data_IF_564806871495
#
_entry.id   IF_564806871495
#
_cell.length_a   1.000
_cell.length_b   1.000
_cell.length_c   1.000
_cell.angle_alpha   90.00
_cell.angle_beta   90.00
_cell.angle_gamma   90.00
#
_symmetry.space_group_name_H-M   'P 1'
#
loop_
_entity.id
_entity.type
_entity.pdbx_description
1 polymer ?
#
# COMPACT_ATOMS: atom_id res chain seq x y z
N UNK A 1 23.40 -8.40 -1.83
CA UNK A 1 22.54 -9.20 -0.68
C UNK A 1 22.30 -8.43 0.60
N UNK A 2 23.41 -7.95 1.44
CA UNK A 2 23.85 -6.92 2.44
C UNK A 2 22.32 -5.86 2.28
N UNK A 3 21.66 -5.15 1.72
CA UNK A 3 20.87 -4.27 1.64
C UNK A 3 19.42 -5.16 2.18
N UNK A 4 19.36 -6.52 1.65
CA UNK A 4 18.00 -7.20 2.10
C UNK A 4 18.16 -7.43 3.67
N UNK A 5 18.98 -8.35 4.06
CA UNK A 5 19.48 -8.29 5.56
C UNK A 5 18.75 -7.32 6.00
N UNK A 6 19.55 -6.21 6.18
CA UNK A 6 19.94 -4.94 6.90
C UNK A 6 18.48 -4.35 6.87
N UNK A 7 17.20 -4.56 6.02
CA UNK A 7 15.93 -3.85 5.61
C UNK A 7 15.38 -4.59 6.50
N UNK A 8 15.36 -6.22 6.26
CA UNK A 8 14.34 -7.06 7.34
C UNK A 8 14.71 -7.06 8.99
N UNK A 9 15.82 -6.85 9.07
CA UNK A 9 16.15 -6.59 10.22
C UNK A 9 15.49 -4.94 11.02
N UNK A 10 15.13 -4.47 10.14
CA UNK A 10 14.82 -3.36 10.73
C UNK A 10 13.35 -3.33 10.91
N UNK A 11 12.72 -4.19 10.45
CA UNK A 11 10.74 -4.67 10.74
C UNK A 11 10.87 -4.94 12.19
N UNK A 12 10.44 -4.08 12.87
CA UNK A 12 9.33 -4.41 14.07
C UNK A 12 7.94 -4.56 14.08
N UNK A 13 7.72 -5.44 15.26
CA UNK A 13 6.56 -5.73 15.98
C UNK A 13 5.47 -4.17 16.04
N UNK A 14 4.28 -4.29 15.95
CA UNK A 14 3.69 -2.95 16.36
C UNK A 14 3.44 -2.97 17.55
N UNK A 15 3.48 -1.56 18.84
CA UNK A 15 3.07 -1.78 19.82
C UNK A 15 1.62 -1.62 20.13
N UNK A 16 1.48 -2.74 20.59
CA UNK A 16 0.10 -3.41 21.60
C UNK A 16 -0.74 -2.29 22.56
N UNK A 17 0.15 -1.34 22.99
CA UNK A 17 -0.43 -0.09 23.23
C UNK A 17 -0.81 0.87 22.63
N UNK A 18 -0.30 1.43 21.77
CA UNK A 18 -0.82 1.68 20.64
C UNK A 18 -1.86 1.59 19.95
N UNK A 19 -2.14 0.84 19.85
CA UNK A 19 -3.59 -0.35 19.24
C UNK A 19 -4.68 0.07 20.41
N UNK A 20 -4.45 -0.49 21.35
CA UNK A 20 -5.39 -0.36 22.78
C UNK A 20 -5.48 1.76 22.64
N UNK A 21 -4.50 2.27 22.68
CA UNK A 21 -4.63 4.36 22.57
C UNK A 21 -5.26 4.16 21.51
N UNK A 22 -5.45 3.45 20.47
CA UNK A 22 -6.18 4.52 19.18
C UNK A 22 -7.48 3.78 19.34
N UNK A 23 -7.90 2.36 19.38
CA UNK A 23 -9.12 2.07 19.85
C UNK A 23 -10.18 2.60 21.06
N UNK A 24 -9.48 3.02 22.38
CA UNK A 24 -10.15 4.12 23.15
C UNK A 24 -10.74 5.59 22.50
N UNK A 25 -9.50 5.75 21.66
CA UNK A 25 -10.12 7.20 21.04
C UNK A 25 -11.19 7.36 19.87
N UNK A 26 -11.06 5.93 19.53
CA UNK A 26 -12.58 5.54 18.41
C UNK A 26 -13.52 5.42 19.21
N UNK A 27 -13.71 4.83 20.34
CA UNK A 27 -14.86 4.59 21.11
C UNK A 27 -15.29 5.37 21.94
N UNK A 28 -14.52 6.89 21.94
CA UNK A 28 -15.00 7.97 22.66
C UNK A 28 -15.35 8.93 21.32
N UNK A 29 -15.18 8.93 20.54
CA UNK A 29 -15.64 9.82 19.29
C UNK A 29 -17.60 9.83 19.51
N UNK A 30 -18.06 10.93 18.85
CA UNK A 30 -19.74 10.90 18.76
C UNK A 30 -20.33 10.01 18.12
N UNK A 31 -20.16 8.41 18.21
CA UNK A 31 -20.71 7.44 17.02
C UNK A 31 -20.97 6.22 17.68
N UNK A 32 -22.26 5.47 17.45
CA UNK A 32 -21.86 4.17 18.44
C UNK A 32 -20.49 3.38 18.04
N UNK A 33 -20.73 2.50 19.25
CA UNK A 33 -18.90 1.79 19.30
C UNK A 33 -19.27 0.75 17.90
N UNK A 34 -18.14 1.12 17.27
CA UNK A 34 -18.11 -0.16 15.93
C UNK A 34 -18.77 0.46 15.01
N UNK A 35 -19.68 2.00 14.81
CA UNK A 35 -20.52 1.77 13.79
C UNK A 35 -19.97 2.48 12.44
N UNK A 36 -18.52 2.40 12.38
CA UNK A 36 -17.67 2.63 11.13
C UNK A 36 -16.77 1.68 10.60
N UNK A 37 -16.92 -0.25 11.16
CA UNK A 37 -16.91 -0.62 10.97
C UNK A 37 -15.23 -1.13 10.56
N UNK A 38 -14.90 -1.26 9.28
CA UNK A 38 -13.87 -1.52 8.86
C UNK A 38 -12.86 0.01 9.01
N UNK A 39 -13.48 1.18 8.51
CA UNK A 39 -12.83 2.36 8.87
C UNK A 39 -12.06 2.44 10.16
N UNK A 40 -12.19 2.02 11.47
CA UNK A 40 -11.81 1.80 12.56
C UNK A 40 -10.52 0.64 12.62
N UNK A 41 -10.70 0.18 11.96
CA UNK A 41 -9.83 -0.86 12.23
C UNK A 41 -8.57 -0.24 10.71
N UNK A 42 -8.69 0.17 10.00
CA UNK A 42 -8.15 0.87 8.86
C UNK A 42 -6.98 2.16 9.71
N UNK A 43 -8.19 2.92 10.69
CA UNK A 43 -7.11 4.03 11.15
C UNK A 43 -6.70 3.78 12.63
N UNK A 44 -7.00 2.68 13.46
CA UNK A 44 -6.17 2.03 13.61
C UNK A 44 -4.73 1.10 13.68
N UNK A 45 -4.94 0.12 12.14
CA UNK A 45 -3.30 0.29 11.87
C UNK A 45 -3.07 1.05 11.19
N UNK A 46 -3.52 2.47 11.06
CA UNK A 46 -2.52 3.20 10.51
C UNK A 46 -1.60 3.87 11.46
N UNK A 47 -2.52 4.48 12.54
CA UNK A 47 -1.28 4.85 13.80
C UNK A 47 -0.47 3.67 14.56
N UNK A 48 -0.93 2.58 14.94
CA UNK A 48 0.03 1.81 15.26
C UNK A 48 1.31 1.64 14.45
N UNK A 49 1.00 1.66 12.61
CA UNK A 49 2.13 1.65 11.55
C UNK A 49 2.74 2.91 11.82
N UNK A 50 2.56 3.77 11.92
CA UNK A 50 2.91 5.08 11.88
C UNK A 50 3.53 5.68 13.44
N UNK A 51 3.23 5.04 14.23
CA UNK A 51 3.61 4.85 15.53
C UNK A 51 2.74 6.70 16.21
N UNK A 52 1.94 7.43 15.33
CA UNK A 52 1.83 8.74 15.82
C UNK A 52 0.21 8.52 16.08
N UNK A 53 -0.51 9.22 16.90
CA UNK A 53 -2.02 9.39 17.38
C UNK A 53 -2.95 9.98 16.19
N UNK A 54 -2.24 11.20 15.93
CA UNK A 54 -2.82 11.58 14.39
C UNK A 54 -2.02 11.69 13.44
N UNK A 55 -1.90 10.38 12.64
CA UNK A 55 -0.98 10.69 11.20
C UNK A 55 -1.74 11.56 9.79
N UNK A 56 -0.98 11.92 9.53
CA UNK A 56 -1.22 12.46 8.29
C UNK A 56 -0.49 11.79 6.91
N UNK A 57 -1.46 11.72 5.96
CA UNK A 57 -0.83 10.92 4.78
C UNK A 57 -0.61 11.49 3.23
N UNK A 58 -0.06 12.71 3.45
CA UNK A 58 -0.16 13.60 2.73
C UNK A 58 0.70 13.27 1.18
N UNK A 59 1.77 12.92 1.17
CA UNK A 59 2.92 12.25 0.32
C UNK A 59 2.36 11.01 0.22
N UNK A 60 2.01 10.53 -0.87
CA UNK A 60 1.36 9.14 -1.00
C UNK A 60 2.30 8.80 -2.57
N UNK A 61 2.70 7.44 -2.20
CA UNK A 61 3.28 6.88 -3.83
C UNK A 61 3.05 5.35 -4.19
N UNK A 62 2.54 5.25 -5.62
CA UNK A 62 2.36 3.93 -6.35
C UNK A 62 4.07 3.72 -6.83
N UNK A 63 4.30 2.28 -6.75
CA UNK A 63 5.52 1.84 -7.69
C UNK A 63 5.13 0.94 -8.49
N UNK A 64 5.23 1.29 -9.61
CA UNK A 64 4.49 0.66 -10.84
C UNK A 64 5.88 -0.36 -11.10
N UNK A 65 5.99 -1.65 -10.74
CA UNK A 65 7.38 -2.26 -10.95
C UNK A 65 6.85 -3.02 -12.65
N UNK A 66 7.34 -3.08 -13.70
CA UNK A 66 7.55 -3.60 -14.64
C UNK A 66 8.33 -5.09 -15.25
N UNK A 67 8.38 -5.82 -15.72
CA UNK A 67 9.21 -7.01 -16.02
C UNK A 67 8.29 -8.03 -17.34
N UNK A 68 9.12 -8.41 -18.10
CA UNK A 68 8.86 -9.72 -18.86
C UNK A 68 9.16 -10.88 -18.01
N UNK A 69 8.02 -11.91 -18.82
CA UNK A 69 8.60 -13.56 -18.46
C UNK A 69 8.65 -13.72 -19.33
N UNK A 70 9.53 -15.05 -19.16
CA UNK A 70 10.00 -16.08 -20.78
C UNK A 70 9.24 -16.65 -21.15
N UNK A 71 8.39 -17.39 -20.22
CA UNK A 71 7.05 -18.17 -20.36
C UNK A 71 5.68 -17.85 -21.56
N UNK A 72 5.93 -16.01 -21.81
CA UNK A 72 4.85 -15.67 -22.75
C UNK A 72 5.06 -15.76 -24.09
N UNK A 73 6.29 -16.54 -24.57
CA UNK A 73 6.58 -16.88 -25.63
C UNK A 73 5.78 -18.37 -25.85
N UNK A 74 5.49 -18.90 -24.88
CA UNK A 74 4.24 -20.53 -24.77
C UNK A 74 3.10 -20.10 -25.38
N UNK A 75 2.67 -18.64 -25.76
CA UNK A 75 0.92 -18.01 -26.01
C UNK A 75 0.23 -18.78 -24.78
N UNK A 76 1.11 -18.34 -23.60
CA UNK A 76 -0.07 -18.62 -22.38
C UNK A 76 -0.49 -17.32 -21.67
N UNK A 77 -0.26 -16.11 -22.84
CA UNK A 77 -0.52 -14.79 -22.56
C UNK A 77 -1.62 -13.87 -23.34
N UNK A 78 -2.53 -12.81 -22.89
CA UNK A 78 -3.83 -12.99 -23.34
C UNK A 78 -3.97 -11.87 -24.56
N UNK A 79 -2.14 -10.97 -24.26
CA UNK A 79 -1.44 -9.96 -25.23
C UNK A 79 -0.15 -10.28 -25.55
N UNK A 80 0.30 -9.64 -27.14
CA UNK A 80 1.77 -10.17 -27.07
C UNK A 80 2.87 -9.34 -26.30
N UNK A 81 4.19 -10.16 -25.93
CA UNK A 81 4.84 -9.81 -25.13
C UNK A 81 5.66 -7.80 -25.40
N UNK A 82 5.55 -7.40 -26.65
CA UNK A 82 5.63 -6.02 -26.52
C UNK A 82 4.86 -5.50 -25.97
N UNK A 83 3.62 -5.63 -25.84
CA UNK A 83 2.77 -4.45 -24.93
C UNK A 83 3.22 -4.28 -23.83
N UNK A 84 4.20 -5.39 -23.07
CA UNK A 84 5.02 -4.41 -21.84
C UNK A 84 5.57 -3.33 -21.68
N UNK A 85 6.32 -3.08 -23.04
CA UNK A 85 7.13 -1.85 -23.26
C UNK A 85 6.28 -0.59 -23.86
N UNK A 86 5.07 -1.16 -24.45
CA UNK A 86 3.67 -0.13 -25.14
C UNK A 86 3.46 0.25 -23.43
N UNK A 87 3.18 -0.30 -22.67
CA UNK A 87 2.53 -0.04 -21.52
C UNK A 87 3.45 1.23 -20.98
N UNK A 88 5.06 0.71 -20.58
CA UNK A 88 5.83 1.44 -20.29
C UNK A 88 5.50 2.68 -20.87
N UNK A 89 5.60 3.13 -21.72
CA UNK A 89 5.57 4.73 -22.57
C UNK A 89 4.19 5.15 -22.18
N UNK A 90 3.16 4.00 -22.08
CA UNK A 90 1.76 4.75 -21.77
C UNK A 90 1.87 5.22 -20.56
N UNK A 91 2.49 4.34 -19.51
CA UNK A 91 2.79 5.18 -17.99
C UNK A 91 3.72 6.58 -17.92
N UNK A 92 4.86 6.47 -18.95
CA UNK A 92 5.62 7.84 -18.52
C UNK A 92 4.60 8.74 -19.57
N UNK A 93 3.88 8.71 -20.69
CA UNK A 93 3.46 9.41 -20.98
C UNK A 93 1.85 9.97 -19.81
N UNK A 94 1.49 9.55 -18.77
CA UNK A 94 0.27 9.66 -17.83
C UNK A 94 -0.82 9.30 -18.85
N UNK A 95 -0.94 8.41 -19.57
CA UNK A 95 -1.97 8.02 -20.21
C UNK A 95 -2.93 6.75 -19.59
N UNK A 96 -2.08 5.90 -19.28
CA UNK A 96 -2.67 4.85 -18.37
C UNK A 96 -3.59 5.03 -17.23
N UNK A 97 -4.42 4.25 -16.97
CA UNK A 97 -5.42 4.06 -15.96
C UNK A 97 -4.86 4.29 -14.48
N UNK A 98 -3.60 3.92 -14.34
CA UNK A 98 -3.11 4.24 -12.71
C UNK A 98 -2.30 5.88 -12.91
N UNK A 99 -2.29 6.37 -14.21
CA UNK A 99 -1.79 7.96 -13.55
C UNK A 99 -2.55 8.47 -13.41
N UNK A 100 -4.08 8.24 -13.56
CA UNK A 100 -5.48 8.98 -13.57
C UNK A 100 -6.05 8.82 -12.16
N UNK A 101 -6.00 7.60 -11.80
CA UNK A 101 -5.85 7.36 -10.42
C UNK A 101 -5.69 7.92 -9.06
N UNK A 102 -4.04 7.68 -9.36
CA UNK A 102 -3.06 7.58 -8.12
C UNK A 102 -2.98 9.66 -7.91
#
# INVERSE_FOLDING_TARGET
MRKITETVEKIKPIDARILKEAQCRLDNLTKPKGSLGRLEELAKKVVAITGRENPTLDRKVIFTMVGDHGVARQGVSAFPQEVTVQMIHNFLQGGAAINVLA
#
